data_IF_417233715570
#
_entry.id   IF_417233715570
#
_cell.length_a   1.000
_cell.length_b   1.000
_cell.length_c   1.000
_cell.angle_alpha   90.00
_cell.angle_beta   90.00
_cell.angle_gamma   90.00
#
_symmetry.space_group_name_H-M   'P 1'
#
loop_
_entity.id
_entity.type
_entity.pdbx_description
1 polymer ?
#
# COMPACT_ATOMS: atom_id res chain seq x y z
N UNK A 1 -4.18 -7.59 -12.37
CA UNK A 1 -3.00 -6.81 -12.00
C UNK A 1 -3.09 -5.85 -11.02
N UNK A 2 -2.69 -6.18 -9.88
CA UNK A 2 -3.13 -5.06 -8.62
C UNK A 2 -1.96 -4.49 -8.48
N UNK A 3 -1.85 -2.96 -8.82
CA UNK A 3 -1.23 -1.96 -8.52
C UNK A 3 -1.23 -1.86 -7.14
N UNK A 4 -0.31 -1.54 -6.15
CA UNK A 4 -0.65 -1.76 -4.84
C UNK A 4 0.12 -0.49 -4.23
N UNK A 5 -1.39 0.53 -3.80
CA UNK A 5 -1.56 1.65 -2.73
C UNK A 5 -1.18 1.54 -1.84
N UNK A 6 -0.40 2.18 -1.03
CA UNK A 6 -0.52 2.28 0.62
C UNK A 6 -1.50 2.38 1.40
N UNK A 7 -2.84 3.22 0.41
CA UNK A 7 -3.39 3.59 1.30
C UNK A 7 -4.80 3.74 0.81
N UNK A 8 -6.37 3.65 0.92
CA UNK A 8 -7.53 3.52 0.75
C UNK A 8 -8.17 4.19 1.11
N UNK A 9 -8.83 4.89 0.44
CA UNK A 9 -9.69 5.74 0.47
C UNK A 9 -11.32 5.81 1.06
N UNK A 10 -11.36 5.81 2.46
CA UNK A 10 -12.40 5.05 3.71
C UNK A 10 -13.88 5.18 3.24
N UNK A 11 -14.46 6.19 2.46
CA UNK A 11 -15.57 6.41 2.06
C UNK A 11 -16.27 5.48 1.11
N UNK A 12 -15.03 5.19 0.22
CA UNK A 12 -15.06 3.99 -0.90
C UNK A 12 -15.45 3.06 -0.32
N UNK A 13 -14.66 2.29 0.94
CA UNK A 13 -14.40 1.17 1.21
C UNK A 13 -15.68 0.72 1.86
N UNK A 14 -16.41 2.04 2.82
CA UNK A 14 -17.18 1.38 3.66
C UNK A 14 -18.54 1.47 3.33
N UNK A 15 -18.88 2.64 1.66
CA UNK A 15 -19.59 2.32 0.85
C UNK A 15 -20.04 1.69 -0.07
N UNK A 16 -19.01 0.74 -0.28
CA UNK A 16 -18.70 -0.56 -1.59
C UNK A 16 -18.80 -2.00 -0.32
N UNK A 17 -18.69 -2.06 0.94
CA UNK A 17 -19.33 -3.22 1.51
C UNK A 17 -20.15 -3.35 2.53
N UNK A 18 -20.25 -4.33 2.66
CA UNK A 18 -21.42 -4.89 4.15
C UNK A 18 -21.14 -4.23 4.90
N UNK A 19 -19.87 -3.42 5.25
CA UNK A 19 -19.70 -2.80 6.28
C UNK A 19 -20.73 -1.60 7.21
N UNK A 20 -21.21 -0.93 6.11
CA UNK A 20 -22.72 -0.41 6.43
C UNK A 20 -23.79 -1.21 5.79
N UNK A 21 -24.75 -1.32 7.31
CA UNK A 21 -26.03 -1.93 6.65
C UNK A 21 -26.76 -1.07 5.55
N UNK A 22 -27.36 -1.96 4.98
CA UNK A 22 -28.04 -1.55 3.69
C UNK A 22 -29.67 -1.22 4.36
N UNK A 23 -29.97 -1.61 5.63
CA UNK A 23 -31.09 -1.33 5.82
C UNK A 23 -31.86 -0.12 6.26
N UNK A 24 -32.44 0.79 6.31
CA UNK A 24 -33.26 2.39 6.56
C UNK A 24 -33.28 3.13 5.34
N UNK A 25 -33.38 2.13 3.73
CA UNK A 25 -32.99 3.09 2.69
C UNK A 25 -31.78 3.25 2.24
N UNK A 26 -30.91 2.50 3.00
CA UNK A 26 -29.18 2.62 2.64
C UNK A 26 -28.51 1.55 1.73
N UNK A 27 -29.50 0.90 1.05
CA UNK A 27 -28.84 -0.04 -0.06
C UNK A 27 -28.12 0.37 -1.15
N UNK A 28 -26.83 -0.27 -1.44
CA UNK A 28 -26.15 -0.06 -2.46
C UNK A 28 -27.38 -0.43 -3.98
N UNK A 29 -26.69 0.55 -5.18
CA UNK A 29 -26.89 0.30 -6.53
C UNK A 29 -27.36 1.48 -6.73
N UNK A 30 -27.53 1.47 -8.39
CA UNK A 30 -27.60 2.52 -9.50
C UNK A 30 -26.98 3.90 -8.54
N UNK A 31 -27.28 5.08 -8.31
CA UNK A 31 -26.96 6.17 -8.40
C UNK A 31 -26.13 6.54 -7.09
N UNK A 32 -25.50 7.61 -6.71
CA UNK A 32 -25.28 7.60 -5.38
C UNK A 32 -26.24 7.82 -4.30
N UNK A 33 -26.36 7.07 -3.42
CA UNK A 33 -27.72 7.13 -2.50
C UNK A 33 -27.04 7.85 -1.04
N UNK A 34 -27.55 8.66 -1.29
CA UNK A 34 -27.35 10.03 0.07
C UNK A 34 -27.84 9.43 1.80
N UNK A 35 -28.42 8.16 2.11
CA UNK A 35 -28.92 8.11 3.03
C UNK A 35 -27.82 7.21 3.53
N UNK A 36 -27.15 6.17 2.60
CA UNK A 36 -26.23 5.31 2.49
C UNK A 36 -24.67 6.11 2.98
N UNK A 37 -24.55 7.03 2.31
CA UNK A 37 -23.51 8.39 2.52
C UNK A 37 -23.49 9.19 3.36
N UNK A 38 -24.17 9.36 4.19
CA UNK A 38 -24.66 9.93 5.31
C UNK A 38 -23.82 9.14 6.29
N UNK A 39 -24.35 7.66 6.77
CA UNK A 39 -23.73 6.46 7.19
C UNK A 39 -22.33 6.35 7.40
N UNK A 40 -22.28 6.40 5.99
CA UNK A 40 -19.95 6.57 5.81
C UNK A 40 -19.62 7.60 6.26
N UNK A 41 -20.56 8.93 6.20
CA UNK A 41 -19.92 10.25 7.21
C UNK A 41 -19.45 10.12 8.06
N UNK A 42 -20.96 9.49 9.42
CA UNK A 42 -21.32 9.35 10.54
C UNK A 42 -20.31 8.66 11.18
N UNK A 43 -19.73 6.88 10.54
CA UNK A 43 -19.00 6.55 11.02
C UNK A 43 -17.65 6.78 11.02
N UNK A 44 -16.94 7.38 9.91
CA UNK A 44 -15.79 8.12 9.28
C UNK A 44 -15.14 8.92 10.05
N UNK A 45 -16.38 10.16 10.71
CA UNK A 45 -16.22 11.57 11.76
C UNK A 45 -16.03 10.36 13.16
N UNK A 46 -16.99 9.73 13.44
CA UNK A 46 -16.99 8.45 14.45
C UNK A 46 -15.46 7.94 15.10
N UNK A 47 -14.96 7.46 13.76
CA UNK A 47 -13.73 6.74 14.28
C UNK A 47 -12.41 7.81 14.02
N UNK A 48 -12.99 8.58 13.73
CA UNK A 48 -11.54 10.13 14.33
C UNK A 48 -12.18 10.93 15.18
N UNK A 49 -13.19 10.53 16.20
CA UNK A 49 -13.38 10.90 17.49
C UNK A 49 -12.61 10.11 18.11
N UNK A 50 -12.51 8.62 18.28
CA UNK A 50 -12.16 7.49 18.66
C UNK A 50 -9.87 7.34 18.73
N UNK A 51 -9.88 7.68 17.57
CA UNK A 51 -8.45 7.72 16.98
C UNK A 51 -7.57 9.15 16.96
N UNK A 52 -8.15 10.54 16.69
CA UNK A 52 -7.75 11.93 17.17
C UNK A 52 -8.72 12.69 17.15
N UNK A 53 -8.81 12.75 19.11
CA UNK A 53 -9.96 13.29 19.62
C UNK A 53 -9.91 14.33 19.39
N UNK A 54 -11.02 15.33 19.16
CA UNK A 54 -10.36 16.77 19.49
C UNK A 54 -10.41 17.35 21.13
N UNK A 55 -9.68 18.36 21.28
CA UNK A 55 -9.61 19.10 22.76
C UNK A 55 -11.37 19.00 23.25
N UNK A 56 -12.09 19.70 22.67
CA UNK A 56 -13.80 19.62 22.81
C UNK A 56 -14.73 19.30 21.69
N UNK A 57 -15.29 18.87 22.14
CA UNK A 57 -16.92 18.37 20.86
C UNK A 57 -16.11 17.43 19.95
N UNK A 58 -16.72 17.17 18.89
CA UNK A 58 -16.70 16.55 17.66
C UNK A 58 -16.31 16.32 16.29
N UNK A 59 -15.70 15.68 15.52
CA UNK A 59 -15.86 15.61 14.01
C UNK A 59 -16.83 16.14 13.22
N UNK A 60 -18.21 15.90 13.80
CA UNK A 60 -19.52 15.77 13.55
C UNK A 60 -19.83 17.92 13.56
N UNK A 61 -19.40 18.28 13.91
CA UNK A 61 -19.16 19.68 14.56
C UNK A 61 -18.55 20.72 13.55
N UNK A 62 -17.18 19.78 13.00
CA UNK A 62 -16.04 20.94 12.53
C UNK A 62 -16.91 21.64 11.06
N UNK A 63 -16.07 22.36 10.90
CA UNK A 63 -16.30 23.40 9.57
C UNK A 63 -15.51 23.84 8.93
N UNK A 64 -14.12 24.30 9.87
CA UNK A 64 -13.03 24.27 9.08
C UNK A 64 -12.02 23.79 9.69
N UNK A 65 -10.65 23.65 8.56
CA UNK A 65 -9.11 23.24 9.44
C UNK A 65 -8.34 24.72 9.30
N UNK A 66 -7.72 24.76 9.86
CA UNK A 66 -6.46 25.79 9.95
C UNK A 66 -5.03 25.79 10.53
N UNK A 67 -3.94 25.27 9.47
CA UNK A 67 -2.69 25.65 10.33
C UNK A 67 -1.94 27.03 10.99
N UNK A 68 -2.02 26.83 12.11
CA UNK A 68 -1.85 28.30 12.75
C UNK A 68 -0.72 28.12 13.83
N UNK A 69 0.70 29.06 13.22
CA UNK A 69 1.92 28.60 14.60
C UNK A 69 2.22 27.25 14.66
N UNK A 70 2.01 26.11 13.41
CA UNK A 70 2.57 24.98 13.67
C UNK A 70 1.82 24.20 13.93
N UNK A 71 0.70 24.42 14.54
CA UNK A 71 -0.70 24.13 15.17
C UNK A 71 -2.31 23.87 14.46
N UNK A 72 -2.51 22.86 14.47
CA UNK A 72 -3.71 22.66 14.00
C UNK A 72 -4.73 22.90 14.90
N UNK A 73 -5.50 23.87 14.32
CA UNK A 73 -6.62 24.72 14.30
C UNK A 73 -7.63 24.04 14.02
N UNK A 74 -9.04 23.45 14.78
CA UNK A 74 -10.09 23.21 14.24
C UNK A 74 -11.65 24.50 14.75
N UNK A 75 -12.52 25.06 13.60
CA UNK A 75 -13.66 25.78 14.48
C UNK A 75 -14.22 24.96 14.05
N UNK A 76 -15.38 25.00 15.02
CA UNK A 76 -16.70 23.99 15.61
C UNK A 76 -18.14 24.72 15.00
N UNK A 77 -18.66 24.59 15.17
CA UNK A 77 -20.37 25.10 14.47
C UNK A 77 -20.46 26.37 15.16
N UNK A 78 -20.68 26.19 16.68
CA UNK A 78 -20.65 27.32 17.60
C UNK A 78 -19.81 28.24 17.09
N UNK A 79 -18.63 28.09 16.27
CA UNK A 79 -17.47 29.13 16.39
C UNK A 79 -16.54 29.02 17.23
N UNK A 80 -16.52 28.11 18.23
CA UNK A 80 -15.22 27.50 18.95
C UNK A 80 -13.89 27.35 18.00
N UNK A 81 -12.74 27.34 18.56
CA UNK A 81 -11.31 27.31 17.66
C UNK A 81 -10.91 26.27 18.87
N UNK A 82 -10.65 24.70 18.74
CA UNK A 82 -9.91 23.70 19.25
C UNK A 82 -9.08 23.25 18.86
N UNK A 83 -8.19 22.71 19.17
CA UNK A 83 -7.00 21.36 18.62
C UNK A 83 -7.52 20.24 18.81
N UNK A 84 -6.85 19.21 18.55
CA UNK A 84 -6.58 17.96 19.29
C UNK A 84 -6.09 17.72 20.65
N UNK A 85 -6.55 16.49 21.20
CA UNK A 85 -6.07 16.50 22.60
C UNK A 85 -4.67 15.77 22.55
N UNK A 86 -4.48 15.09 21.76
CA UNK A 86 -2.49 14.92 21.71
C UNK A 86 -1.77 15.06 19.79
N UNK A 87 -1.35 16.70 20.59
CA UNK A 87 -0.51 16.92 19.30
C UNK A 87 0.54 16.64 18.56
N UNK A 88 0.88 15.66 18.65
CA UNK A 88 2.04 14.67 18.59
C UNK A 88 1.39 14.00 17.62
N UNK A 89 -0.07 13.47 17.26
CA UNK A 89 -0.35 12.74 16.09
C UNK A 89 -0.71 14.23 14.66
N UNK A 90 -0.58 15.15 14.86
CA UNK A 90 -0.87 16.09 13.73
C UNK A 90 1.04 15.87 13.65
N UNK A 91 1.18 15.92 11.87
CA UNK A 91 2.22 15.22 10.92
C UNK A 91 2.27 16.41 10.35
N UNK A 92 1.30 17.24 9.29
CA UNK A 92 1.32 18.26 8.73
C UNK A 92 0.28 17.97 7.73
N UNK A 93 0.33 18.84 6.35
CA UNK A 93 -0.88 19.42 5.47
C UNK A 93 -0.68 19.27 4.36
N UNK A 94 -1.82 19.10 3.35
CA UNK A 94 -1.42 19.52 2.03
C UNK A 94 -1.83 20.86 1.55
N UNK A 95 -1.21 21.98 0.92
CA UNK A 95 -2.03 23.10 0.10
C UNK A 95 -1.70 24.04 1.28
N UNK A 96 -2.68 24.45 1.42
CA UNK A 96 -2.12 26.43 1.96
C UNK A 96 -2.73 26.02 3.63
N UNK A 97 -1.73 26.84 4.35
CA UNK A 97 -1.79 26.94 5.44
C UNK A 97 -3.49 27.35 6.34
N UNK A 98 -4.35 28.12 5.78
CA UNK A 98 -5.67 29.09 6.08
C UNK A 98 -6.69 28.04 5.77
N UNK A 99 -6.08 27.13 4.39
CA UNK A 99 -7.18 26.20 4.28
C UNK A 99 -6.43 25.22 3.50
N UNK A 100 -6.17 24.05 4.45
CA UNK A 100 -5.55 22.75 3.88
C UNK A 100 -6.16 21.93 3.07
N UNK A 101 -5.84 21.64 2.06
CA UNK A 101 -6.65 20.05 1.23
C UNK A 101 -6.24 18.73 1.77
N UNK A 102 -5.59 18.24 2.83
CA UNK A 102 -5.32 17.43 3.54
C UNK A 102 -4.72 18.15 4.80
N UNK A 103 -5.33 17.07 5.64
CA UNK A 103 -4.65 17.10 7.22
C UNK A 103 -4.30 15.73 7.71
N UNK A 104 -2.76 15.62 7.93
CA UNK A 104 -2.10 14.34 7.91
C UNK A 104 -1.79 14.29 9.44
N UNK A 105 -2.46 13.16 10.33
CA UNK A 105 -1.90 12.61 11.05
C UNK A 105 -1.32 11.10 11.09
N UNK A 106 -0.70 10.69 12.37
CA UNK A 106 -0.10 9.37 12.79
C UNK A 106 -0.70 9.39 14.03
N UNK A 107 -1.29 8.11 14.41
CA UNK A 107 -1.69 6.92 15.03
C UNK A 107 -1.16 5.74 15.05
N UNK A 108 -0.80 5.44 16.79
CA UNK A 108 -0.48 3.68 16.28
C UNK A 108 0.98 3.20 15.20
N UNK A 109 1.46 4.50 14.62
CA UNK A 109 2.58 4.52 13.16
C UNK A 109 2.00 4.36 12.07
N UNK A 110 0.44 4.48 12.28
CA UNK A 110 -0.05 4.42 10.61
C UNK A 110 -0.64 5.83 10.50
N UNK A 111 -0.51 6.00 9.11
CA UNK A 111 -1.20 7.83 9.22
C UNK A 111 -2.65 7.70 8.80
N UNK A 112 -3.49 8.83 8.66
CA UNK A 112 -4.61 8.78 8.23
C UNK A 112 -4.93 10.50 7.54
N UNK A 113 -5.17 10.66 6.48
CA UNK A 113 -5.41 11.87 6.20
C UNK A 113 -7.02 12.40 5.97
N UNK A 114 -7.13 13.09 6.55
CA UNK A 114 -8.56 14.21 6.16
C UNK A 114 -8.50 15.05 5.03
N UNK A 115 -9.06 14.24 3.73
CA UNK A 115 -9.03 14.80 2.36
C UNK A 115 -10.46 16.14 2.29
N UNK A 116 -9.70 17.11 1.86
CA UNK A 116 -10.93 18.63 1.90
C UNK A 116 -10.83 18.79 0.82
N UNK A 117 -12.27 18.92 -0.07
CA UNK A 117 -12.71 19.66 -1.26
C UNK A 117 -13.76 20.16 -1.12
N UNK A 118 -14.23 21.52 -1.08
CA UNK A 118 -15.70 21.96 -1.12
C UNK A 118 -16.29 21.82 -2.63
N UNK A 119 -15.33 21.72 -3.44
CA UNK A 119 -16.25 21.63 -4.80
C UNK A 119 -16.44 19.84 -5.08
N UNK A 120 -15.99 18.88 -4.18
CA UNK A 120 -16.05 17.83 -4.94
C UNK A 120 -17.86 17.48 -4.69
N UNK A 121 -18.12 16.54 -5.43
CA UNK A 121 -19.27 15.68 -5.20
C UNK A 121 -19.87 15.43 -3.59
N UNK A 122 -18.93 14.73 -2.58
CA UNK A 122 -19.60 14.66 -1.27
C UNK A 122 -18.91 15.57 -0.43
N UNK A 123 -17.81 16.47 -0.50
CA UNK A 123 -17.21 17.37 -0.23
C UNK A 123 -18.10 18.70 0.24
N UNK A 124 -18.96 18.93 -0.90
CA UNK A 124 -19.53 20.22 -0.94
C UNK A 124 -20.68 20.11 -0.11
N UNK A 125 -21.41 18.79 0.21
CA UNK A 125 -22.31 18.63 1.36
C UNK A 125 -22.13 18.82 2.80
N UNK A 126 -20.52 18.25 2.96
CA UNK A 126 -20.20 18.15 4.29
C UNK A 126 -19.79 19.85 4.79
N UNK A 127 -19.79 20.07 6.33
CA UNK A 127 -20.33 21.52 6.58
C UNK A 127 -18.19 21.52 6.48
N UNK A 128 -17.14 20.76 6.85
CA UNK A 128 -16.08 21.25 6.79
C UNK A 128 -15.30 20.93 5.50
N UNK A 129 -16.52 20.84 4.14
CA UNK A 129 -15.44 20.39 3.46
C UNK A 129 -15.14 18.97 3.33
N UNK A 130 -15.11 18.04 3.87
CA UNK A 130 -14.42 16.54 4.00
C UNK A 130 -14.93 15.98 2.60
N UNK A 131 -13.98 15.69 2.27
CA UNK A 131 -14.69 14.80 0.74
C UNK A 131 -14.01 13.21 0.82
N UNK A 132 -13.20 12.89 2.03
CA UNK A 132 -12.59 11.02 2.40
C UNK A 132 -11.88 11.81 3.51
N UNK A 133 -11.61 10.27 4.15
CA UNK A 133 -10.31 9.87 4.88
C UNK A 133 -9.60 8.58 4.35
N UNK A 134 -8.47 9.50 4.10
CA UNK A 134 -7.38 8.37 2.98
C UNK A 134 -6.63 7.73 4.99
N UNK A 135 -6.76 6.53 4.65
CA UNK A 135 -6.08 5.21 5.97
C UNK A 135 -4.87 5.17 5.31
N UNK A 136 -4.04 4.81 5.44
CA UNK A 136 -2.56 3.77 5.46
C UNK A 136 -3.01 2.08 5.77
N UNK A 137 -3.24 1.85 4.88
CA UNK A 137 -3.65 0.24 5.08
C UNK A 137 -2.41 -1.09 4.86
N UNK A 138 -2.14 -1.00 3.28
CA UNK A 138 -1.44 -1.97 2.81
C UNK A 138 -0.08 -1.69 3.08
N UNK A 139 0.59 -1.53 4.03
CA UNK A 139 1.94 -0.87 3.92
C UNK A 139 2.97 -1.55 3.30
N UNK A 140 2.29 -2.96 3.19
CA UNK A 140 3.29 -4.48 2.59
C UNK A 140 2.56 -5.01 1.92
N UNK A 141 2.92 -5.58 0.34
CA UNK A 141 1.90 -6.75 -0.41
C UNK A 141 3.23 -7.44 -1.11
N UNK A 142 2.63 -8.77 -0.97
CA UNK A 142 3.41 -9.85 -1.54
C UNK A 142 2.96 -10.30 -2.87
N UNK A 143 3.85 -9.74 -3.78
CA UNK A 143 4.13 -10.09 -5.06
C UNK A 143 4.07 -11.74 -5.22
N UNK A 144 2.87 -12.40 -5.97
CA UNK A 144 3.12 -14.04 -6.03
C UNK A 144 2.98 -14.58 -7.38
N UNK A 145 4.07 -15.78 -6.68
CA UNK A 145 4.58 -16.42 -7.84
C UNK A 145 4.58 -18.05 -7.67
N UNK A 146 3.84 -17.81 -6.61
CA UNK A 146 3.22 -19.41 -6.13
C UNK A 146 2.41 -19.91 -6.13
N UNK A 147 1.15 -19.78 -4.86
CA UNK A 147 -0.03 -20.59 -4.88
C UNK A 147 -1.06 -19.57 -5.65
N UNK A 148 -1.20 -18.64 -5.70
CA UNK A 148 -1.71 -17.79 -6.25
C UNK A 148 -1.86 -17.20 -7.96
N UNK A 149 -1.03 -18.29 -8.29
CA UNK A 149 -0.73 -18.72 -9.89
C UNK A 149 -0.67 -19.85 -10.39
N UNK A 150 -1.03 -19.66 -11.80
CA UNK A 150 -0.94 -20.87 -13.03
C UNK A 150 0.26 -20.41 -13.26
N UNK A 151 1.45 -20.95 -13.21
CA UNK A 151 2.85 -21.06 -14.27
C UNK A 151 3.54 -22.12 -14.39
N UNK A 152 3.26 -22.97 -15.27
CA UNK A 152 4.00 -24.00 -15.85
C UNK A 152 4.72 -24.54 -16.62
N UNK A 153 4.83 -23.16 -17.43
CA UNK A 153 6.41 -23.50 -18.03
C UNK A 153 6.93 -21.69 -18.34
N UNK A 154 7.93 -21.48 -19.36
CA UNK A 154 8.51 -20.63 -20.08
C UNK A 154 8.05 -19.27 -19.80
N UNK A 155 6.53 -19.55 -21.05
CA UNK A 155 5.53 -18.23 -21.51
C UNK A 155 5.18 -17.50 -20.04
N UNK A 156 4.33 -18.52 -19.40
CA UNK A 156 4.02 -18.53 -17.87
C UNK A 156 4.65 -17.56 -16.79
N UNK A 157 6.07 -18.08 -16.98
CA UNK A 157 6.68 -17.79 -16.07
C UNK A 157 7.56 -16.39 -16.49
N UNK A 158 7.74 -16.19 -18.03
CA UNK A 158 8.26 -15.15 -18.47
C UNK A 158 7.27 -14.03 -18.06
N UNK A 159 6.37 -14.33 -18.11
CA UNK A 159 4.80 -13.29 -18.19
C UNK A 159 4.92 -12.56 -16.43
N UNK A 160 4.75 -13.68 -15.60
CA UNK A 160 4.72 -13.19 -14.08
C UNK A 160 5.99 -12.51 -13.85
N UNK A 161 7.59 -12.69 -13.98
CA UNK A 161 8.40 -11.93 -14.51
C UNK A 161 8.79 -10.66 -15.15
N UNK A 162 7.90 -10.47 -15.85
CA UNK A 162 7.80 -9.51 -16.72
C UNK A 162 6.93 -8.51 -15.95
N UNK A 163 5.59 -8.85 -15.07
CA UNK A 163 4.85 -8.10 -13.76
C UNK A 163 5.75 -7.56 -13.08
N UNK A 164 6.49 -8.34 -12.50
CA UNK A 164 7.85 -7.94 -11.54
C UNK A 164 8.50 -6.93 -11.76
N UNK A 165 8.83 -6.79 -13.19
CA UNK A 165 10.34 -6.20 -13.51
C UNK A 165 9.31 -4.67 -13.92
N UNK A 166 8.38 -4.69 -14.38
CA UNK A 166 7.38 -3.46 -14.60
C UNK A 166 7.75 -2.85 -12.83
N UNK A 167 7.05 -3.42 -11.89
CA UNK A 167 7.13 -3.34 -10.57
C UNK A 167 8.85 -2.49 -10.34
N UNK A 168 9.27 -3.23 -10.68
CA UNK A 168 10.70 -3.27 -9.84
C UNK A 168 11.48 -1.67 -10.67
N UNK A 169 11.29 -1.49 -11.75
CA UNK A 169 11.50 0.12 -12.60
C UNK A 169 10.32 0.80 -12.81
N UNK A 170 9.29 0.63 -12.04
CA UNK A 170 8.08 1.79 -11.70
C UNK A 170 7.55 2.18 -12.86
N UNK A 171 7.23 1.28 -14.41
CA UNK A 171 6.49 1.48 -15.04
C UNK A 171 5.58 0.60 -15.73
N UNK A 172 5.16 -0.43 -14.51
CA UNK A 172 3.78 -0.86 -14.60
C UNK A 172 2.71 -0.31 -14.91
N UNK A 173 2.16 -0.78 -16.11
CA UNK A 173 0.97 -0.16 -16.32
C UNK A 173 -0.22 -1.14 -17.13
N UNK A 174 -1.51 -0.98 -16.89
CA UNK A 174 -2.40 -1.22 -17.75
C UNK A 174 -3.76 -0.68 -18.56
N UNK A 175 -4.02 -0.85 -19.40
CA UNK A 175 -4.83 -0.59 -20.14
C UNK A 175 -6.05 -1.05 -20.69
N UNK A 176 -7.43 -0.96 -19.85
CA UNK A 176 -8.50 -1.41 -20.20
C UNK A 176 -9.75 -0.48 -20.21
N UNK A 177 -11.15 -1.64 -20.85
CA UNK A 177 -12.50 -0.67 -21.11
C UNK A 177 -13.18 -0.54 -19.84
N UNK A 178 -13.83 0.25 -19.55
CA UNK A 178 -14.66 0.49 -18.09
C UNK A 178 -15.40 1.51 -18.65
N UNK A 179 -17.03 0.80 -19.10
CA UNK A 179 -18.02 1.44 -19.93
C UNK A 179 -17.53 1.32 -21.10
N UNK A 180 -17.58 2.60 -21.77
CA UNK A 180 -17.09 3.19 -22.92
C UNK A 180 -16.01 4.14 -22.62
N UNK A 181 -15.40 3.95 -22.04
CA UNK A 181 -14.15 4.77 -21.87
C UNK A 181 -12.83 3.51 -21.37
N UNK A 182 -12.09 4.22 -22.17
CA UNK A 182 -10.16 3.13 -22.20
C UNK A 182 -9.57 4.19 -20.78
N UNK A 183 -9.27 3.58 -19.33
CA UNK A 183 -8.61 3.37 -18.45
C UNK A 183 -7.23 2.97 -18.89
N UNK A 184 -6.27 3.77 -18.21
CA UNK A 184 -5.14 3.29 -17.95
C UNK A 184 -4.49 3.33 -16.18
N UNK A 185 -4.07 2.81 -16.03
CA UNK A 185 -3.94 2.23 -14.57
C UNK A 185 -2.13 2.30 -14.77
N UNK A 186 -1.82 2.90 -13.49
CA UNK A 186 -0.28 3.04 -13.01
C UNK A 186 -0.20 3.48 -12.02
N UNK A 187 1.97 2.82 -11.39
CA UNK A 187 1.88 3.38 -10.24
C UNK A 187 1.84 4.53 -9.81
N UNK A 188 1.39 4.99 -8.29
CA UNK A 188 0.76 5.86 -8.05
C UNK A 188 2.18 6.79 -7.14
N UNK A 189 2.45 7.94 -7.58
CA UNK A 189 3.33 8.83 -7.15
C UNK A 189 3.88 8.94 -5.66
N UNK A 190 4.95 9.19 -5.18
CA UNK A 190 4.89 9.38 -3.54
C UNK A 190 3.41 11.03 -3.09
N UNK A 191 3.44 10.52 -1.80
CA UNK A 191 2.59 11.73 -1.83
C UNK A 191 3.20 12.81 -0.96
N UNK A 192 2.93 14.07 -1.92
CA UNK A 192 3.73 15.10 -0.97
C UNK A 192 2.88 16.35 0.27
N UNK A 193 3.26 16.15 1.20
CA UNK A 193 3.33 17.48 2.25
C UNK A 193 3.71 18.03 2.83
N UNK A 194 3.26 18.86 3.78
CA UNK A 194 4.47 19.81 4.29
C UNK A 194 4.08 19.67 6.35
N UNK A 195 5.41 19.53 6.48
CA UNK A 195 4.91 19.64 8.24
C UNK A 195 4.48 20.69 9.18
N UNK A 196 4.15 20.65 10.08
CA UNK A 196 3.98 21.55 10.99
C UNK A 196 4.69 23.24 10.79
N UNK A 197 5.92 23.19 10.59
CA UNK A 197 6.46 24.98 10.30
C UNK A 197 6.66 24.88 8.63
N UNK A 198 6.03 24.26 7.89
CA UNK A 198 5.54 24.47 6.74
C UNK A 198 6.78 24.02 5.77
N UNK A 199 7.20 23.10 6.29
CA UNK A 199 8.54 21.84 5.43
C UNK A 199 8.21 20.93 4.63
N UNK A 200 8.47 20.59 3.19
CA UNK A 200 8.33 19.69 2.28
C UNK A 200 8.74 18.42 3.23
N UNK A 201 8.04 17.27 2.74
CA UNK A 201 8.30 16.41 3.06
C UNK A 201 7.47 14.90 2.03
N UNK A 202 7.89 13.64 2.09
CA UNK A 202 6.99 12.75 1.17
C UNK A 202 6.66 11.19 2.20
N UNK A 203 5.75 10.84 2.06
CA UNK A 203 5.22 9.22 2.32
C UNK A 203 5.49 8.77 1.01
N UNK A 204 5.45 7.25 1.47
CA UNK A 204 5.20 6.48 -0.01
C UNK A 204 4.17 6.30 -0.38
N UNK A 205 3.27 6.62 -1.37
CA UNK A 205 2.41 5.93 -2.28
C UNK A 205 1.76 5.18 -2.56
N UNK A 206 2.92 3.88 -2.40
CA UNK A 206 2.96 2.90 -2.58
C UNK A 206 3.40 1.93 -1.45
N UNK A 207 2.39 0.57 -1.51
CA UNK A 207 2.95 -0.92 -0.67
C UNK A 207 4.10 -0.82 -0.87
N UNK A 208 5.44 -1.30 0.16
CA UNK A 208 5.75 -2.07 0.09
C UNK A 208 6.35 -3.62 -0.25
N UNK A 209 6.70 -3.86 -1.47
CA UNK A 209 6.86 -4.70 -2.58
C UNK A 209 7.66 -5.89 -1.79
N UNK A 210 7.48 -7.24 -1.97
CA UNK A 210 8.20 -8.31 -1.16
C UNK A 210 7.52 -8.96 -2.61
N UNK A 211 8.09 -10.37 -2.83
CA UNK A 211 8.31 -11.19 -4.18
C UNK A 211 7.97 -12.70 -3.29
N UNK A 212 7.07 -13.59 -3.62
CA UNK A 212 7.16 -14.90 -3.07
C UNK A 212 7.69 -15.50 -4.04
N UNK A 213 8.25 -16.29 -4.18
CA UNK A 213 8.99 -17.36 -4.94
C UNK A 213 8.50 -18.68 -4.75
N UNK A 214 8.58 -19.48 -5.36
CA UNK A 214 7.98 -20.94 -4.99
C UNK A 214 8.95 -21.95 -4.65
N UNK A 215 8.56 -22.80 -4.04
CA UNK A 215 9.69 -23.76 -2.49
C UNK A 215 10.59 -24.25 -3.40
N UNK A 216 10.62 -25.61 -1.94
CA UNK A 216 12.10 -26.42 -2.76
C UNK A 216 11.46 -27.61 -4.15
N UNK A 217 9.94 -27.91 -3.76
CA UNK A 217 9.55 -29.33 -4.68
C UNK A 217 10.17 -29.18 -6.01
N UNK A 218 9.27 -28.22 -6.68
CA UNK A 218 9.05 -27.98 -8.21
C UNK A 218 10.47 -27.94 -8.89
N UNK A 219 10.16 -28.49 -10.32
CA UNK A 219 10.96 -28.34 -11.53
C UNK A 219 10.25 -27.81 -12.24
N UNK A 220 11.37 -26.87 -13.32
CA UNK A 220 10.58 -26.46 -14.51
C UNK A 220 10.88 -26.11 -15.84
N UNK A 221 10.61 -26.61 -17.00
CA UNK A 221 11.41 -26.89 -18.23
C UNK A 221 11.61 -25.56 -18.96
N UNK A 222 11.64 -24.24 -18.23
CA UNK A 222 12.13 -23.57 -19.07
C UNK A 222 13.79 -23.15 -19.14
N UNK A 223 13.84 -24.13 -18.21
CA UNK A 223 15.25 -24.37 -18.44
C UNK A 223 15.98 -25.50 -17.83
N UNK A 224 17.14 -26.28 -18.46
CA UNK A 224 17.56 -27.87 -18.50
C UNK A 224 18.64 -27.52 -18.67
N UNK A 225 19.35 -28.18 -17.59
CA UNK A 225 20.81 -28.41 -17.41
C UNK A 225 21.62 -29.32 -18.33
N UNK A 226 22.99 -29.32 -17.83
CA UNK A 226 24.06 -30.21 -18.68
C UNK A 226 23.39 -31.58 -19.14
N UNK A 227 22.86 -32.14 -18.01
CA UNK A 227 22.14 -33.64 -18.26
C UNK A 227 20.86 -34.07 -19.01
N UNK A 228 20.54 -32.29 -19.64
CA UNK A 228 18.85 -32.59 -20.13
C UNK A 228 17.84 -32.72 -19.20
N UNK A 229 18.08 -32.65 -18.13
CA UNK A 229 17.19 -32.65 -16.67
C UNK A 229 16.52 -30.79 -16.25
N UNK A 230 15.28 -30.88 -16.12
CA UNK A 230 14.75 -29.57 -15.82
C UNK A 230 15.55 -29.36 -14.32
N UNK A 231 15.62 -28.32 -14.52
CA UNK A 231 16.12 -27.34 -12.86
C UNK A 231 15.18 -26.72 -12.21
N UNK A 232 15.77 -26.86 -10.76
CA UNK A 232 14.34 -26.61 -9.56
C UNK A 232 14.01 -25.10 -9.65
N UNK A 233 12.47 -24.84 -9.88
CA UNK A 233 12.07 -23.60 -10.14
C UNK A 233 12.28 -22.51 -8.68
N UNK A 234 12.65 -23.13 -7.81
CA UNK A 234 12.73 -22.22 -6.45
C UNK A 234 14.63 -21.47 -6.92
N UNK A 235 14.94 -22.07 -7.37
CA UNK A 235 16.45 -21.63 -7.92
C UNK A 235 16.27 -20.77 -9.32
N UNK A 236 15.45 -21.09 -10.00
CA UNK A 236 15.44 -20.53 -10.61
C UNK A 236 14.81 -18.71 -10.40
N UNK A 237 13.58 -18.97 -9.81
CA UNK A 237 12.75 -17.88 -9.28
C UNK A 237 13.95 -16.95 -8.35
N UNK A 238 14.64 -17.53 -8.01
CA UNK A 238 15.71 -16.67 -6.75
C UNK A 238 16.65 -16.06 -7.75
N UNK A 239 17.12 -16.67 -8.65
CA UNK A 239 17.72 -15.99 -9.70
C UNK A 239 17.00 -14.93 -10.50
N UNK A 240 15.90 -15.05 -11.16
CA UNK A 240 15.27 -13.99 -11.65
C UNK A 240 14.86 -13.03 -10.92
N UNK A 241 14.11 -13.16 -9.95
CA UNK A 241 13.18 -11.88 -8.83
C UNK A 241 14.45 -11.11 -8.64
N UNK A 242 15.66 -11.34 -8.18
CA UNK A 242 17.04 -10.97 -7.51
C UNK A 242 17.23 -9.93 -8.55
N UNK A 243 17.79 -10.51 -10.20
CA UNK A 243 18.30 -10.16 -10.91
C UNK A 243 17.90 -8.30 -11.60
N UNK A 244 16.11 -9.30 -11.09
CA UNK A 244 15.13 -8.47 -11.19
C UNK A 244 14.99 -6.69 -10.49
N UNK A 245 14.67 -7.41 -9.25
CA UNK A 245 15.07 -5.95 -8.03
C UNK A 245 16.05 -5.56 -8.15
N UNK A 246 16.98 -5.62 -8.62
CA UNK A 246 18.47 -5.11 -8.84
C UNK A 246 18.10 -3.35 -9.49
N UNK A 247 17.22 -3.27 -10.16
CA UNK A 247 16.54 -2.35 -10.92
C UNK A 247 16.22 -1.07 -10.08
N UNK A 248 15.70 -1.75 -8.89
CA UNK A 248 15.47 -1.12 -7.29
C UNK A 248 16.91 -0.44 -6.83
N UNK A 249 17.53 -1.35 -6.71
CA UNK A 249 18.91 -1.58 -5.65
C UNK A 249 19.80 -0.32 -6.50
N UNK A 250 19.60 -0.35 -7.37
CA UNK A 250 20.94 0.45 -8.06
C UNK A 250 20.22 2.11 -8.65
N UNK A 251 19.18 2.59 -8.47
CA UNK A 251 18.39 3.38 -8.93
C UNK A 251 17.49 3.49 -10.20
N UNK A 252 17.63 2.35 -10.94
CA UNK A 252 17.07 2.36 -12.44
C UNK A 252 15.61 2.23 -12.35
N UNK A 253 15.18 2.78 -11.23
CA UNK A 253 13.70 2.51 -10.91
C UNK A 253 13.13 3.88 -10.89
N UNK A 254 12.05 4.18 -11.53
CA UNK A 254 11.10 5.31 -11.53
C UNK A 254 10.46 5.91 -10.48
N UNK A 255 10.35 4.69 -9.60
CA UNK A 255 9.50 4.79 -8.41
C UNK A 255 9.89 3.65 -7.37
N UNK A 256 10.93 3.65 -6.48
CA UNK A 256 11.73 2.81 -5.67
C UNK A 256 10.62 2.51 -4.87
N UNK A 257 10.99 1.12 -4.81
CA UNK A 257 10.29 0.52 -3.66
C UNK A 257 10.91 0.05 -2.29
N UNK A 258 12.31 -0.27 -2.37
CA UNK A 258 12.99 -0.20 -1.11
C UNK A 258 14.01 1.25 -0.87
N UNK A 259 13.76 1.97 0.14
CA UNK A 259 14.51 2.82 1.01
C UNK A 259 15.86 2.37 1.33
N UNK A 260 16.03 1.39 2.25
CA UNK A 260 17.07 0.86 2.92
C UNK A 260 17.96 -0.42 2.02
N UNK A 261 18.08 -0.58 0.32
CA UNK A 261 18.49 -0.90 -0.38
C UNK A 261 18.29 -2.93 -0.18
N UNK A 262 17.10 -3.27 0.21
CA UNK A 262 17.03 -4.66 0.21
C UNK A 262 15.77 -5.34 -0.30
N UNK A 263 16.59 -6.50 -1.06
CA UNK A 263 14.75 -7.17 -1.65
C UNK A 263 14.50 -7.49 -0.49
N UNK A 264 13.13 -8.48 -0.73
CA UNK A 264 12.03 -8.85 0.46
C UNK A 264 11.71 -10.23 -0.42
N UNK A 265 12.33 -11.34 -0.13
CA UNK A 265 11.44 -12.78 -0.83
C UNK A 265 10.68 -13.38 0.22
N UNK A 266 9.71 -13.84 -0.01
CA UNK A 266 9.01 -15.03 0.86
C UNK A 266 9.46 -15.98 0.30
N UNK A 267 9.82 -17.17 1.13
CA UNK A 267 10.25 -18.42 0.40
C UNK A 267 8.98 -19.36 1.33
N UNK A 268 8.14 -20.12 0.85
CA UNK A 268 7.36 -21.06 1.70
C UNK A 268 7.46 -22.50 1.35
N UNK A 269 6.78 -23.23 2.20
CA UNK A 269 6.65 -25.01 1.87
C UNK A 269 8.68 -25.54 2.25
N UNK A 270 9.06 -24.39 3.16
CA UNK A 270 10.56 -25.37 3.94
C UNK A 270 9.77 -26.05 5.10
N UNK A 271 10.69 -27.28 5.24
CA UNK A 271 10.91 -27.96 6.46
C UNK A 271 11.91 -28.12 7.04
N UNK A 272 11.88 -27.48 8.06
CA UNK A 272 13.40 -27.52 9.19
C UNK A 272 14.31 -26.36 8.41
N UNK A 273 14.99 -26.59 9.81
CA UNK A 273 16.08 -25.33 9.60
C UNK A 273 17.13 -25.80 8.54
N UNK A 274 17.52 -26.98 8.57
CA UNK A 274 18.41 -27.30 7.10
C UNK A 274 17.47 -26.74 5.76
N UNK A 275 16.53 -26.66 5.48
CA UNK A 275 16.01 -26.37 4.06
C UNK A 275 16.10 -24.35 4.26
N UNK A 276 16.17 -23.78 5.38
CA UNK A 276 16.33 -22.27 5.54
C UNK A 276 17.71 -21.90 5.30
N UNK A 277 18.59 -23.23 6.11
CA UNK A 277 19.56 -22.81 5.69
C UNK A 277 20.04 -22.56 4.22
N UNK A 278 19.44 -23.82 3.52
CA UNK A 278 19.76 -24.26 1.83
C UNK A 278 19.03 -22.53 1.12
N UNK A 279 17.94 -22.21 1.78
CA UNK A 279 17.72 -20.83 1.26
C UNK A 279 18.88 -19.88 1.45
N UNK A 280 18.89 -19.93 2.50
CA UNK A 280 19.91 -18.64 2.32
C UNK A 280 20.99 -19.28 1.93
N UNK A 281 21.63 -19.91 1.75
CA UNK A 281 22.85 -20.47 0.71
C UNK A 281 22.85 -20.04 -0.40
N UNK A 282 21.54 -20.22 -1.27
CA UNK A 282 21.00 -19.71 -3.02
C UNK A 282 21.15 -18.50 -2.58
N UNK A 283 20.44 -18.14 -1.60
CA UNK A 283 20.33 -16.11 -1.88
C UNK A 283 21.80 -15.40 -1.73
N UNK A 284 22.60 -15.89 -0.95
CA UNK A 284 23.91 -15.52 -1.02
C UNK A 284 24.84 -16.08 -2.14
N UNK A 285 24.63 -17.20 -3.02
CA UNK A 285 24.89 -17.91 -4.10
C UNK A 285 24.82 -16.83 -5.00
N UNK A 286 23.30 -16.75 -5.26
CA UNK A 286 22.86 -15.22 -6.11
C UNK A 286 23.24 -13.97 -6.24
N UNK A 287 23.33 -13.49 -4.89
CA UNK A 287 23.82 -11.79 -4.90
C UNK A 287 25.53 -11.90 -5.18
N UNK A 288 26.39 -13.09 -5.03
CA UNK A 288 27.74 -13.38 -5.68
C UNK A 288 27.43 -13.29 -7.13
N UNK A 289 26.34 -14.09 -7.84
CA UNK A 289 26.88 -13.69 -8.90
C UNK A 289 26.35 -12.98 -9.78
N UNK A 290 25.47 -11.64 -9.53
CA UNK A 290 24.85 -10.95 -9.50
C UNK A 290 25.61 -9.52 -9.34
N UNK A 291 27.02 -9.77 -8.31
CA UNK A 291 27.38 -8.97 -7.68
C UNK A 291 26.69 -7.84 -6.51
N UNK A 292 26.02 -8.05 -6.06
CA UNK A 292 25.20 -7.54 -4.89
C UNK A 292 26.14 -7.64 -3.62
N UNK A 293 25.50 -6.68 -2.84
CA UNK A 293 26.38 -6.50 -1.42
C UNK A 293 26.05 -7.56 -0.74
N UNK A 294 26.33 -8.57 0.04
CA UNK A 294 26.22 -9.59 0.96
C UNK A 294 25.13 -9.26 1.61
N UNK A 295 23.89 -9.93 2.02
CA UNK A 295 22.74 -10.20 2.82
C UNK A 295 21.58 -8.57 2.01
N UNK A 296 21.86 -8.54 0.78
CA UNK A 296 20.89 -7.63 0.15
C UNK A 296 19.47 -8.00 0.22
N UNK A 297 19.34 -9.33 -0.08
CA UNK A 297 18.42 -10.23 -0.28
C UNK A 297 17.64 -10.40 1.57
N UNK A 298 16.47 -10.44 1.73
CA UNK A 298 15.81 -11.01 2.80
C UNK A 298 15.28 -11.46 2.60
N UNK A 299 15.08 -12.83 3.87
CA UNK A 299 14.07 -13.72 3.21
C UNK A 299 12.78 -13.73 4.31
N UNK A 300 11.21 -13.51 3.80
CA UNK A 300 10.56 -14.23 4.38
C UNK A 300 9.92 -15.45 4.90
N UNK A 301 10.11 -15.81 6.42
CA UNK A 301 10.17 -17.53 6.35
C UNK A 301 8.33 -17.60 6.66
N UNK A 302 7.76 -18.85 5.96
CA UNK A 302 6.75 -19.44 6.10
C UNK A 302 6.85 -20.27 6.97
N UNK A 303 6.44 -20.09 8.74
CA UNK A 303 5.55 -21.08 8.95
C UNK A 303 4.53 -21.87 8.65
N UNK A 304 4.46 -22.85 7.65
CA UNK A 304 3.38 -23.61 6.92
C UNK A 304 3.44 -25.18 6.91
N UNK A 305 4.76 -25.23 7.47
CA UNK A 305 4.93 -26.93 7.44
C UNK A 305 5.60 -27.51 8.99
N UNK A 306 4.99 -28.80 8.85
CA UNK A 306 5.48 -28.87 10.66
C UNK A 306 6.28 -29.39 10.99
N UNK A 307 7.57 -29.42 10.66
CA UNK A 307 8.93 -29.62 10.70
C UNK A 307 9.83 -28.36 10.58
N UNK A 308 9.00 -27.28 10.30
CA UNK A 308 9.47 -25.58 10.45
C UNK A 308 9.04 -25.58 12.03
N UNK A 309 7.63 -25.47 12.57
CA UNK A 309 7.00 -25.39 13.73
C UNK A 309 7.81 -25.85 14.47
N UNK A 310 8.10 -26.93 14.76
CA UNK A 310 8.53 -27.71 15.84
C UNK A 310 10.46 -27.76 15.81
#
# INVERSE_FOLDING_TARGET
MQLTPDGEPLYDALYGTDMISEEGGAERGGAYNPVRGDKVIEFSKSLLNETIPLSQGTYQEVTSFQVNDGNLEVTLSDQSKVGIKDQNKFIGFRGESDNPSGILFKNNKLHIEIQVDREDSVGKDDAAGIKDILIESAVTTIQDLEDSIAAVDAGDKVSAYRNWLGLMKGDLKETFIKGDSELTRQLNHDREYKDAEGKEFHLSGRSLMLVRNVGHLMTNPAILDKAGEEIPEGILDAMFTICIAKHDLEGNSLLSNSRTGSVYIVKPKMHGPEEVKFTCDLFTAVEQALKLKPLSVKIGIMDEERRTTI
#
